data_IF_678291375394
#
_entry.id   IF_678291375394
#
_cell.length_a   1.000
_cell.length_b   1.000
_cell.length_c   1.000
_cell.angle_alpha   90.00
_cell.angle_beta   90.00
_cell.angle_gamma   90.00
#
_symmetry.space_group_name_H-M   'P 1'
#
loop_
_entity.id
_entity.type
_entity.pdbx_description
1 polymer ?
#
# COMPACT_ATOMS: atom_id res chain seq x y z
N UNK A 1 10.05 -11.75 9.13
CA UNK A 1 10.06 -10.70 8.51
C UNK A 1 8.72 -9.71 8.61
N UNK A 2 7.52 -9.60 8.41
CA UNK A 2 6.54 -9.22 8.88
C UNK A 2 5.96 -9.95 9.71
N UNK A 3 5.45 -9.09 10.81
CA UNK A 3 4.78 -10.16 11.60
C UNK A 3 3.65 -8.63 12.95
N UNK A 4 2.63 -9.38 13.21
CA UNK A 4 1.55 -8.53 14.10
C UNK A 4 2.16 -9.26 15.46
N UNK A 5 2.51 -8.81 16.28
CA UNK A 5 3.17 -9.26 17.51
C UNK A 5 1.86 -7.76 19.41
N UNK A 6 1.94 -8.73 20.24
CA UNK A 6 1.00 -8.03 21.06
C UNK A 6 2.19 -7.73 22.38
N UNK A 7 2.13 -6.37 22.60
CA UNK A 7 3.06 -5.48 23.75
C UNK A 7 2.01 -4.90 24.65
N UNK A 8 1.48 -5.36 25.79
CA UNK A 8 0.51 -4.35 26.83
C UNK A 8 -0.69 -4.65 26.10
N UNK A 9 -1.32 -5.19 26.01
CA UNK A 9 -2.47 -5.57 25.16
C UNK A 9 -3.00 -5.14 23.93
N UNK A 10 -2.23 -4.42 23.16
CA UNK A 10 -1.99 -3.78 22.28
C UNK A 10 -1.61 -4.17 21.09
N UNK A 11 -2.16 -4.26 20.20
CA UNK A 11 -1.14 -5.40 18.56
C UNK A 11 0.08 -4.20 17.95
N UNK A 12 1.30 -4.42 18.05
CA UNK A 12 1.73 -3.36 17.14
C UNK A 12 2.36 -4.58 16.04
N UNK A 13 2.93 -3.65 15.07
CA UNK A 13 3.43 -3.97 13.38
C UNK A 13 5.26 -4.07 13.60
N UNK A 14 5.87 -5.34 13.31
CA UNK A 14 6.99 -5.50 13.23
C UNK A 14 7.38 -5.63 11.99
N UNK A 15 8.33 -5.06 11.58
CA UNK A 15 8.66 -4.80 10.16
C UNK A 15 10.65 -5.30 10.37
N UNK A 16 10.99 -6.70 9.99
CA UNK A 16 12.56 -7.07 10.51
C UNK A 16 12.93 -6.95 11.67
N UNK A 17 11.97 -7.17 12.43
CA UNK A 17 11.80 -7.36 13.63
C UNK A 17 12.07 -6.24 14.66
N UNK A 18 12.09 -5.24 13.95
CA UNK A 18 11.61 -3.32 14.59
C UNK A 18 10.25 -2.99 14.44
N UNK A 19 9.95 -2.49 15.78
CA UNK A 19 8.77 -1.83 16.17
C UNK A 19 8.49 -0.99 15.00
N UNK A 20 7.37 -0.54 14.07
CA UNK A 20 6.66 0.21 13.28
C UNK A 20 5.68 0.99 13.95
N UNK A 21 5.52 1.92 13.66
CA UNK A 21 4.46 3.08 14.37
C UNK A 21 3.76 3.41 12.96
N UNK A 22 4.15 2.99 11.40
CA UNK A 22 3.57 3.69 10.68
C UNK A 22 1.93 3.27 10.49
N UNK A 23 1.61 2.18 11.14
CA UNK A 23 0.17 1.20 11.32
C UNK A 23 -0.31 1.19 12.85
N UNK A 24 -1.33 1.91 12.77
CA UNK A 24 -1.30 2.02 14.04
C UNK A 24 -2.84 0.87 14.56
N UNK A 25 -3.65 0.89 13.13
CA UNK A 25 -4.89 0.00 13.31
C UNK A 25 -4.25 -1.05 12.48
N UNK A 26 -4.34 -2.58 12.94
CA UNK A 26 -3.83 -3.47 12.12
C UNK A 26 -4.82 -3.97 11.42
N UNK A 27 -5.89 -3.67 11.50
CA UNK A 27 -6.78 -4.53 11.28
C UNK A 27 -7.60 -3.30 9.98
N UNK A 28 -7.31 -2.04 9.96
CA UNK A 28 -7.78 -1.29 9.04
C UNK A 28 -9.01 -1.10 9.67
N UNK A 29 -9.78 -1.41 10.19
CA UNK A 29 -11.26 -1.43 10.26
C UNK A 29 -11.38 -1.24 12.22
N UNK A 30 -12.84 -0.27 12.40
CA UNK A 30 -12.50 0.96 11.49
C UNK A 30 -11.96 2.17 10.91
N UNK A 31 -12.45 2.74 9.86
CA UNK A 31 -11.97 3.53 8.96
C UNK A 31 -12.46 4.70 9.25
N UNK A 32 -11.83 6.22 9.41
CA UNK A 32 -12.21 7.19 9.27
C UNK A 32 -13.25 7.24 8.30
N UNK A 33 -14.62 7.77 8.64
CA UNK A 33 -15.39 8.24 7.68
C UNK A 33 -15.07 8.95 6.48
N UNK A 34 -15.46 8.52 5.09
CA UNK A 34 -14.90 9.60 4.75
C UNK A 34 -15.35 10.87 4.21
N UNK A 35 -14.75 11.60 3.68
CA UNK A 35 -15.36 12.72 3.49
C UNK A 35 -15.14 14.03 5.41
N UNK A 36 -14.56 13.06 6.28
CA UNK A 36 -14.56 13.40 7.87
C UNK A 36 -13.98 14.81 7.73
N UNK A 37 -12.89 14.99 6.73
CA UNK A 37 -12.05 16.32 6.81
C UNK A 37 -12.40 17.41 5.99
N UNK A 38 -13.85 17.31 5.66
CA UNK A 38 -14.17 18.15 4.36
C UNK A 38 -14.34 19.97 4.59
N UNK A 39 -14.83 19.56 5.98
CA UNK A 39 -15.46 20.96 6.50
C UNK A 39 -13.75 21.51 6.95
N UNK A 40 -12.50 20.51 7.43
CA UNK A 40 -11.83 21.25 7.49
C UNK A 40 -11.29 22.29 6.37
N UNK A 41 -11.14 21.86 5.23
CA UNK A 41 -10.71 21.82 3.89
C UNK A 41 -11.41 22.66 3.25
N UNK A 42 -12.49 23.04 3.52
CA UNK A 42 -13.53 24.06 3.38
C UNK A 42 -13.45 25.41 3.95
N UNK A 43 -12.28 25.70 4.99
CA UNK A 43 -12.11 27.14 5.51
C UNK A 43 -12.23 26.54 7.07
N UNK A 44 -12.61 25.41 7.98
CA UNK A 44 -12.83 24.74 9.33
C UNK A 44 -13.49 25.88 9.93
N UNK A 45 -14.94 26.24 9.67
CA UNK A 45 -15.66 27.31 10.31
C UNK A 45 -15.94 27.33 12.08
N UNK A 46 -15.85 25.56 11.96
CA UNK A 46 -15.73 25.29 13.64
C UNK A 46 -14.54 25.48 14.54
N UNK A 47 -13.54 25.39 13.64
CA UNK A 47 -12.07 25.69 14.60
C UNK A 47 -11.67 24.63 14.91
N UNK A 48 -12.46 23.51 14.39
CA UNK A 48 -12.09 22.11 15.01
C UNK A 48 -10.72 21.54 14.36
N UNK A 49 -9.83 20.43 15.55
CA UNK A 49 -8.90 20.16 15.19
C UNK A 49 -9.21 18.83 14.55
N UNK A 50 -8.44 18.37 13.44
CA UNK A 50 -8.00 17.50 12.17
C UNK A 50 -8.56 16.32 12.65
N UNK A 51 -7.54 15.67 13.63
CA UNK A 51 -7.94 14.62 14.46
C UNK A 51 -8.87 14.21 15.24
N UNK A 52 -10.37 15.31 15.67
CA UNK A 52 -11.20 15.61 16.17
C UNK A 52 -11.77 14.68 15.11
N UNK A 53 -12.31 15.15 13.76
CA UNK A 53 -12.76 15.20 12.45
C UNK A 53 -12.60 13.51 12.22
N UNK A 54 -11.41 13.11 12.26
CA UNK A 54 -11.12 11.98 12.58
C UNK A 54 -12.02 10.64 13.05
N UNK A 55 -11.95 11.11 14.49
CA UNK A 55 -12.53 10.02 14.72
C UNK A 55 -14.17 9.73 14.67
N UNK A 56 -14.43 10.48 13.80
CA UNK A 56 -16.03 10.10 12.85
C UNK A 56 -15.36 8.53 12.43
N UNK A 57 -15.82 7.42 12.60
CA UNK A 57 -15.50 6.10 12.11
C UNK A 57 -16.46 5.10 11.89
N UNK A 58 -16.19 4.58 10.33
CA UNK A 58 -17.56 4.10 9.99
C UNK A 58 -16.70 2.32 10.20
N UNK A 59 -17.43 1.01 10.03
CA UNK A 59 -16.97 -0.24 9.59
C UNK A 59 -16.25 -0.22 8.19
N UNK A 60 -15.29 -1.13 8.05
CA UNK A 60 -14.09 -0.85 6.21
C UNK A 60 -15.37 -1.51 5.50
N UNK A 61 -15.71 -0.40 4.28
CA UNK A 61 -16.70 -1.14 3.17
C UNK A 61 -16.07 -2.35 2.35
N UNK A 62 -16.95 -3.16 1.79
CA UNK A 62 -16.17 -3.91 0.88
C UNK A 62 -15.11 -4.03 0.10
N UNK A 63 -15.74 -2.70 -0.34
CA UNK A 63 -15.33 -2.26 -1.35
C UNK A 63 -13.81 -1.95 -1.30
N UNK A 64 -13.14 -1.89 0.08
CA UNK A 64 -11.69 -1.82 0.44
C UNK A 64 -11.26 -3.44 0.11
N UNK A 65 -11.83 -4.87 0.54
CA UNK A 65 -11.19 -5.59 0.38
C UNK A 65 -11.51 -6.34 -0.91
N UNK A 66 -12.73 -5.90 -1.65
CA UNK A 66 -13.26 -6.97 -2.78
C UNK A 66 -12.85 -6.30 -3.67
N UNK A 67 -12.49 -7.10 -4.82
CA UNK A 67 -12.25 -6.10 -5.99
C UNK A 67 -13.72 -6.00 -7.25
N UNK A 68 -14.70 -6.90 -6.94
CA UNK A 68 -15.89 -6.97 -7.50
C UNK A 68 -16.79 -5.99 -6.84
N UNK A 69 -16.74 -5.71 -5.12
CA UNK A 69 -17.37 -4.98 -4.64
C UNK A 69 -16.56 -3.38 -4.84
N UNK A 70 -15.14 -3.17 -5.17
CA UNK A 70 -14.81 -1.78 -5.85
C UNK A 70 -15.28 -1.89 -7.09
N UNK A 71 -15.49 -2.77 -7.87
CA UNK A 71 -15.65 -2.25 -9.65
C UNK A 71 -17.07 -1.85 -9.54
N UNK A 72 -18.78 -2.05 -8.39
CA UNK A 72 -18.99 -1.20 -8.22
C UNK A 72 -19.32 -0.22 -8.06
N UNK A 73 -18.38 -0.11 -7.31
CA UNK A 73 -18.07 1.37 -6.59
C UNK A 73 -17.85 2.46 -7.89
N UNK A 74 -17.07 1.90 -8.54
CA UNK A 74 -16.51 2.26 -9.86
C UNK A 74 -17.29 3.03 -10.89
N UNK A 75 -17.91 2.06 -11.11
CA UNK A 75 -19.17 2.20 -12.18
C UNK A 75 -20.16 3.31 -11.55
N UNK A 76 -20.60 2.90 -10.38
CA UNK A 76 -21.70 3.70 -9.45
C UNK A 76 -21.15 5.56 -9.85
N UNK A 77 -19.80 5.83 -9.52
CA UNK A 77 -19.14 6.78 -9.70
C UNK A 77 -18.86 7.70 -10.85
N UNK A 78 -19.32 6.46 -12.29
CA UNK A 78 -18.96 6.93 -13.34
C UNK A 78 -17.63 7.22 -13.89
N UNK A 79 -16.60 6.54 -13.32
CA UNK A 79 -15.46 6.41 -13.60
C UNK A 79 -15.05 5.22 -14.50
N UNK A 80 -14.22 5.84 -15.68
CA UNK A 80 -14.01 4.26 -16.53
C UNK A 80 -12.88 3.41 -16.10
N UNK A 81 -12.17 3.79 -15.38
CA UNK A 81 -10.92 3.33 -14.61
C UNK A 81 -10.42 3.60 -13.61
N UNK A 82 -9.95 3.10 -13.10
CA UNK A 82 -9.29 3.85 -11.63
C UNK A 82 -7.46 2.21 -11.42
N UNK A 83 -6.60 3.65 -10.60
CA UNK A 83 -5.56 2.52 -10.71
C UNK A 83 -5.45 2.71 -9.25
N UNK A 84 -4.65 1.08 -8.16
CA UNK A 84 -4.59 1.04 -7.31
C UNK A 84 -3.23 1.30 -7.25
N UNK A 85 -2.89 1.86 -5.70
CA UNK A 85 -1.19 2.03 -6.04
C UNK A 85 -0.97 1.49 -4.35
N UNK A 86 0.19 0.67 -3.87
CA UNK A 86 0.76 -0.20 -2.77
C UNK A 86 1.16 1.40 -1.38
N UNK A 87 0.21 1.27 -1.14
CA UNK A 87 0.70 2.77 0.35
C UNK A 87 1.35 2.24 0.97
N UNK A 88 1.99 0.99 1.30
CA UNK A 88 2.44 0.82 2.67
C UNK A 88 4.11 -0.06 1.55
N UNK A 89 3.81 -0.19 0.57
CA UNK A 89 5.25 -0.98 -0.14
C UNK A 89 6.52 0.24 0.22
N UNK A 90 6.55 1.53 0.01
CA UNK A 90 7.29 2.40 0.33
C UNK A 90 8.56 2.36 1.43
N UNK A 91 7.54 2.26 2.82
CA UNK A 91 7.41 2.29 4.30
C UNK A 91 7.97 0.91 4.22
N UNK A 92 8.07 -0.42 4.01
CA UNK A 92 8.55 -1.41 3.80
C UNK A 92 9.31 -1.23 3.20
N UNK A 93 9.70 -1.14 2.50
CA UNK A 93 11.35 -0.73 1.57
C UNK A 93 12.22 -0.21 2.93
N UNK A 94 11.59 0.65 2.96
CA UNK A 94 12.39 1.89 4.20
C UNK A 94 12.79 1.42 5.22
N UNK A 95 11.97 0.45 5.90
CA UNK A 95 12.12 -0.45 7.13
C UNK A 95 12.60 -1.61 7.23
N UNK A 96 13.25 -2.29 6.10
CA UNK A 96 13.76 -3.02 5.38
C UNK A 96 15.45 -2.92 4.87
N UNK A 97 15.94 -1.67 4.47
CA UNK A 97 16.59 -1.24 3.47
C UNK A 97 18.68 -2.31 4.32
N UNK A 98 18.39 -2.26 5.49
CA UNK A 98 19.65 -3.10 5.64
C UNK A 98 19.41 -4.26 5.25
N UNK A 99 18.49 -5.30 4.65
CA UNK A 99 18.83 -6.26 3.99
C UNK A 99 17.63 -6.62 2.90
N UNK A 100 18.37 -6.05 1.58
CA UNK A 100 17.95 -6.42 0.63
C UNK A 100 17.20 -7.67 0.36
N UNK A 101 17.55 -8.88 0.82
CA UNK A 101 17.04 -10.01 0.59
C UNK A 101 15.72 -10.23 1.03
N UNK A 102 15.06 -9.64 2.01
CA UNK A 102 13.88 -9.38 2.42
C UNK A 102 13.12 -8.00 1.78
N UNK A 103 13.42 -7.25 1.36
CA UNK A 103 12.96 -6.67 0.48
C UNK A 103 12.71 -6.85 -0.73
N UNK A 104 13.54 -7.52 -1.14
CA UNK A 104 13.21 -8.35 -2.78
C UNK A 104 11.92 -9.48 -2.16
N UNK A 105 12.44 -10.47 -1.44
CA UNK A 105 11.14 -11.69 -0.89
C UNK A 105 9.80 -10.94 -0.52
N UNK A 106 9.94 -9.82 -0.35
CA UNK A 106 8.36 -9.06 0.35
C UNK A 106 7.73 -8.50 -1.10
N UNK A 107 8.76 -8.04 -1.66
CA UNK A 107 7.98 -7.42 -2.64
C UNK A 107 7.62 -8.34 -4.13
N UNK A 108 8.31 -9.32 -4.22
CA UNK A 108 7.63 -10.68 -4.81
C UNK A 108 6.29 -11.03 -4.10
N UNK A 109 6.33 -11.38 -2.91
CA UNK A 109 5.01 -11.60 -2.71
C UNK A 109 4.06 -10.95 -2.36
N UNK A 110 4.10 -9.83 -2.23
CA UNK A 110 3.22 -8.62 -2.26
C UNK A 110 2.79 -8.72 -3.81
N UNK A 111 3.64 -8.80 -4.79
CA UNK A 111 3.28 -8.47 -6.55
C UNK A 111 2.44 -9.89 -6.84
N UNK A 112 2.72 -11.38 -5.97
CA UNK A 112 2.03 -12.35 -6.14
C UNK A 112 0.81 -12.47 -5.51
N UNK A 113 0.49 -11.92 -4.11
CA UNK A 113 -1.20 -11.35 -3.65
C UNK A 113 -1.80 -10.38 -4.77
N UNK A 114 -0.92 -9.12 -4.90
CA UNK A 114 -1.91 -8.01 -5.72
C UNK A 114 -2.41 -8.86 -7.16
N UNK A 115 -1.82 -9.63 -7.33
CA UNK A 115 -2.11 -10.32 -8.94
C UNK A 115 -3.14 -11.29 -8.23
N UNK A 116 -3.39 -12.07 -7.38
CA UNK A 116 -4.35 -12.94 -7.08
C UNK A 116 -5.85 -12.21 -6.76
N UNK A 117 -5.57 -11.22 -5.79
CA UNK A 117 -6.82 -10.69 -4.82
C UNK A 117 -7.25 -9.70 -5.68
N UNK A 118 -6.53 -8.53 -6.46
CA UNK A 118 -7.12 -7.69 -7.52
C UNK A 118 -7.00 -7.59 -9.04
N UNK A 119 -5.78 -8.65 -9.30
CA UNK A 119 -5.45 -8.49 -11.06
C UNK A 119 -4.59 -7.50 -10.56
N UNK A 120 -3.69 -7.14 -11.76
CA UNK A 120 -3.14 -6.00 -12.69
C UNK A 120 -3.71 -5.41 -13.59
N UNK A 121 -4.85 -6.14 -14.12
CA UNK A 121 -5.93 -5.97 -15.26
C UNK A 121 -7.38 -6.11 -15.07
N UNK A 122 -7.71 -5.81 -13.83
CA UNK A 122 -8.70 -6.54 -13.80
C UNK A 122 -10.26 -5.52 -14.16
N UNK A 123 -10.44 -6.44 -15.34
CA UNK A 123 -11.91 -6.06 -16.47
C UNK A 123 -11.79 -5.12 -17.15
N UNK A 124 -11.03 -4.60 -17.56
CA UNK A 124 -10.11 -3.26 -18.24
C UNK A 124 -10.50 -1.87 -17.10
N UNK A 125 -10.79 -1.92 -16.07
CA UNK A 125 -11.55 -0.97 -14.98
C UNK A 125 -10.69 -1.10 -13.88
N UNK A 126 -10.28 -1.92 -13.01
CA UNK A 126 -8.96 -2.02 -12.05
C UNK A 126 -7.43 -2.30 -12.21
N UNK A 127 -6.67 -1.36 -12.17
CA UNK A 127 -5.49 -1.81 -12.31
C UNK A 127 -4.73 -1.80 -11.27
N UNK A 128 -3.99 -2.42 -11.05
CA UNK A 128 -3.26 -2.80 -9.89
C UNK A 128 -1.83 -3.00 -10.33
N UNK A 129 -1.03 -1.76 -9.47
CA UNK A 129 0.12 -1.46 -9.84
C UNK A 129 1.31 -1.85 -9.05
N UNK A 130 2.27 -3.27 -9.86
CA UNK A 130 2.93 -4.27 -8.61
C UNK A 130 3.96 -2.71 -8.44
N UNK A 131 5.00 -3.18 -6.41
CA UNK A 131 5.79 -2.87 -6.43
C UNK A 131 7.31 -3.25 -6.99
N UNK A 132 8.18 -2.39 -7.52
CA UNK A 132 9.37 -2.67 -7.84
C UNK A 132 9.95 -2.10 -6.94
N UNK A 133 11.24 -2.93 -6.45
CA UNK A 133 12.75 -1.84 -5.79
C UNK A 133 13.86 -2.46 -6.23
N UNK A 134 14.83 -1.29 -6.27
CA UNK A 134 15.47 -0.72 -7.24
C UNK A 134 17.48 -1.25 -6.19
N UNK A 135 16.78 -1.65 -5.09
CA UNK A 135 17.55 -2.58 -4.12
C UNK A 135 18.50 -3.66 -4.66
N UNK A 136 17.90 -4.91 -5.73
CA UNK A 136 18.57 -5.72 -6.20
C UNK A 136 17.97 -5.45 -7.80
N UNK A 137 18.83 -4.83 -8.48
CA UNK A 137 18.20 -4.56 -10.28
C UNK A 137 18.13 -5.62 -11.25
N UNK A 138 18.77 -7.17 -10.80
CA UNK A 138 18.72 -8.19 -11.54
C UNK A 138 17.18 -8.78 -11.18
N UNK A 139 17.09 -8.99 -9.82
CA UNK A 139 15.79 -9.27 -9.09
C UNK A 139 14.57 -8.32 -9.69
N UNK A 140 14.65 -6.91 -9.76
CA UNK A 140 13.73 -6.02 -10.28
C UNK A 140 13.35 -6.04 -11.91
N UNK A 141 14.13 -6.47 -12.68
CA UNK A 141 14.32 -6.75 -14.13
C UNK A 141 13.22 -7.86 -14.03
N UNK A 142 13.86 -8.55 -13.39
CA UNK A 142 12.68 -10.48 -13.46
C UNK A 142 11.67 -10.15 -12.98
N UNK A 143 11.22 -9.42 -11.95
CA UNK A 143 10.13 -9.48 -11.27
C UNK A 143 9.29 -8.53 -12.55
N UNK A 144 9.70 -7.26 -13.19
CA UNK A 144 9.22 -6.54 -14.12
C UNK A 144 8.32 -6.94 -15.11
N UNK A 145 9.73 -8.13 -15.89
CA UNK A 145 9.29 -8.90 -17.01
C UNK A 145 8.28 -10.27 -16.38
N UNK A 146 8.46 -10.54 -15.57
CA UNK A 146 7.06 -11.44 -14.67
C UNK A 146 5.93 -10.34 -14.80
N UNK A 147 5.74 -9.32 -14.00
CA UNK A 147 4.46 -8.51 -14.29
C UNK A 147 4.00 -8.06 -15.46
N UNK A 148 4.69 -7.95 -16.54
CA UNK A 148 4.46 -7.63 -17.72
C UNK A 148 3.82 -9.07 -18.43
N UNK A 149 4.54 -9.86 -18.60
CA UNK A 149 3.69 -11.21 -18.98
C UNK A 149 2.31 -11.06 -17.80
N UNK A 150 2.28 -11.15 -16.79
CA UNK A 150 1.09 -11.05 -16.26
C UNK A 150 -0.19 -9.66 -16.61
N UNK A 151 0.41 -9.07 -17.64
CA UNK A 151 -0.79 -8.12 -17.59
C UNK A 151 -0.54 -6.93 -16.80
N UNK A 152 0.58 -6.05 -16.13
CA UNK A 152 0.59 -4.91 -15.43
C UNK A 152 0.88 -3.86 -16.50
N UNK A 153 -0.06 -3.32 -16.69
CA UNK A 153 0.50 -2.24 -17.39
C UNK A 153 1.08 -0.96 -17.00
N UNK A 154 1.55 -0.64 -15.46
CA UNK A 154 2.12 0.15 -14.68
C UNK A 154 3.00 -0.43 -13.50
N UNK A 155 3.80 0.59 -12.97
CA UNK A 155 4.80 -0.09 -11.91
C UNK A 155 4.58 1.18 -10.82
N UNK A 156 4.77 0.71 -9.58
CA UNK A 156 5.30 1.80 -9.04
C UNK A 156 6.96 1.25 -8.34
N UNK A 157 7.40 2.16 -7.86
CA UNK A 157 8.86 2.68 -7.24
C UNK A 157 9.39 3.61 -6.99
N UNK A 158 10.11 3.23 -5.55
CA UNK A 158 10.53 4.66 -4.33
C UNK A 158 11.02 5.63 -5.68
N UNK A 159 10.58 6.73 -5.39
CA UNK A 159 11.10 7.65 -5.97
C UNK A 159 12.64 8.14 -5.74
N UNK A 160 13.14 7.96 -5.09
CA UNK A 160 14.44 8.00 -4.74
C UNK A 160 15.31 7.24 -4.74
N UNK A 161 16.48 7.26 -4.33
CA UNK A 161 17.79 6.82 -4.02
C UNK A 161 17.60 5.43 -3.62
N UNK A 162 17.88 4.20 -3.54
CA UNK A 162 17.75 3.23 -2.74
C UNK A 162 18.59 2.48 -2.37
N UNK A 163 18.80 1.33 -0.95
CA UNK A 163 20.05 0.75 -0.25
C UNK A 163 20.13 -0.39 -1.36
N UNK A 164 21.28 -0.50 -1.53
CA UNK A 164 21.38 -1.74 -2.20
C UNK A 164 22.75 -2.33 -1.43
N UNK A 165 22.92 -3.63 -1.97
CA UNK A 165 23.90 -4.84 -1.53
C UNK A 165 25.62 -4.09 -0.94
N UNK A 166 25.66 -2.98 -2.72
CA UNK A 166 26.65 -2.17 -2.57
C UNK A 166 26.80 -1.11 -2.12
N UNK A 167 25.89 -0.67 -1.06
CA UNK A 167 25.55 0.76 -0.13
C UNK A 167 24.68 1.61 -1.30
N UNK A 168 24.35 3.08 -0.62
CA UNK A 168 23.32 4.15 -1.26
C UNK A 168 24.19 3.80 -2.77
N UNK A 169 23.02 4.28 -3.73
CA UNK A 169 23.53 5.11 -5.08
C UNK A 169 23.08 6.40 -5.44
N UNK A 170 23.84 7.02 -5.55
CA UNK A 170 23.72 7.95 -6.17
C UNK A 170 22.89 8.24 -7.15
N UNK A 171 21.68 9.46 -7.12
CA UNK A 171 20.71 9.35 -8.16
C UNK A 171 21.48 9.94 -9.33
#
# INVERSE_FOLDING_TARGET
MVQWVEIDGRRHHLVGGRLSHAVANPTWNPIAKPGALHSYFRGNPDGKNPLELLKDREPLPAAYVDRDARLAVVQEQGLEAVWLFPTLGVLYEELLKDDVEAVGALMVGFNRWLLEDWGFDYRDAIFGSPYLSLADVDLAVAELEWCLDQGARTIVMRPAAVWTVTGPRSP
#
